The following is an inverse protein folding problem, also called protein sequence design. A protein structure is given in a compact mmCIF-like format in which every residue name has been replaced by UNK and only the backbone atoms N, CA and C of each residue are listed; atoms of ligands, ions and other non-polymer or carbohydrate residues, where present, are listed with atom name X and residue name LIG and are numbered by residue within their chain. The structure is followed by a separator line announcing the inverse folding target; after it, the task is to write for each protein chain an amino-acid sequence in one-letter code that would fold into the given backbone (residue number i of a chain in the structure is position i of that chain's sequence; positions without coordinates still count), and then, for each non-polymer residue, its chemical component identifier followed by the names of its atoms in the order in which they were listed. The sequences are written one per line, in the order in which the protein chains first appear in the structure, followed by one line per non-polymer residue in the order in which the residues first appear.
data_IF_121916210775
#
_entry.id   IF_121916210775
#
_cell.length_a   1.000
_cell.length_b   1.000
_cell.length_c   1.000
_cell.angle_alpha   90.00
_cell.angle_beta   90.00
_cell.angle_gamma   90.00
#
_symmetry.space_group_name_H-M   'P 1'
#
loop_
_entity.id
_entity.type
_entity.pdbx_description
1 polymer ?
#
# COMPACT_ATOMS: atom_id res chain seq x y z
N UNK A 1 23.37 12.52 -15.77
CA UNK A 1 24.28 12.61 -14.29
C UNK A 1 25.49 11.86 -14.49
N UNK A 2 26.99 12.44 -13.96
CA UNK A 2 27.99 11.40 -14.36
C UNK A 2 28.48 10.42 -13.55
N UNK A 3 29.08 9.38 -13.19
CA UNK A 3 29.05 8.44 -12.56
C UNK A 3 29.48 8.96 -11.29
N UNK A 4 31.08 9.98 -11.44
CA UNK A 4 31.20 10.57 -9.87
C UNK A 4 30.39 10.70 -9.09
N UNK A 5 29.48 11.95 -9.96
CA UNK A 5 27.89 12.40 -9.49
C UNK A 5 27.18 11.35 -8.27
N UNK A 6 27.02 10.51 -9.27
CA UNK A 6 25.96 9.26 -8.26
C UNK A 6 26.59 8.18 -7.18
N UNK A 7 28.16 8.28 -7.74
CA UNK A 7 28.67 7.54 -6.18
C UNK A 7 28.68 8.82 -4.99
N UNK A 8 28.93 9.79 -5.27
CA UNK A 8 28.83 11.19 -4.57
C UNK A 8 27.83 11.36 -3.75
N UNK A 9 26.28 11.27 -4.64
CA UNK A 9 24.90 11.17 -4.56
C UNK A 9 24.94 9.91 -3.25
N UNK A 10 25.07 9.00 -3.45
CA UNK A 10 25.14 7.46 -2.77
C UNK A 10 26.17 7.49 -1.24
N UNK A 11 27.24 8.27 -1.46
CA UNK A 11 28.36 8.19 -0.55
C UNK A 11 29.05 6.86 -0.02
N UNK A 12 29.07 6.41 -1.92
CA UNK A 12 30.17 5.21 -1.59
C UNK A 12 31.17 5.43 -2.68
N UNK A 13 32.47 4.31 -2.45
CA UNK A 13 33.47 4.63 -2.61
C UNK A 13 33.68 4.05 -4.39
N UNK A 14 34.35 4.66 -5.17
CA UNK A 14 34.70 4.08 -6.44
C UNK A 14 34.83 3.03 -6.97
N UNK A 15 35.41 2.14 -6.05
CA UNK A 15 35.67 0.56 -6.11
C UNK A 15 34.09 0.05 -5.19
N UNK A 16 33.55 0.68 -4.94
CA UNK A 16 32.34 -0.21 -4.53
C UNK A 16 31.68 -1.46 -5.11
N UNK A 17 31.46 -2.74 -4.26
CA UNK A 17 30.58 -3.73 -4.89
C UNK A 17 29.20 -3.14 -5.30
N UNK A 18 28.52 -3.95 -6.10
CA UNK A 18 27.38 -3.80 -6.45
C UNK A 18 26.30 -4.36 -5.17
N UNK A 19 26.91 -4.88 -4.45
CA UNK A 19 26.21 -5.01 -2.74
C UNK A 19 26.05 -3.75 -2.20
N UNK A 20 27.09 -3.13 -1.78
CA UNK A 20 27.66 -2.17 -1.13
C UNK A 20 26.67 -0.69 -1.81
N UNK A 21 26.66 -0.94 -3.37
CA UNK A 21 25.73 0.32 -3.58
C UNK A 21 24.14 0.15 -3.99
N UNK A 22 24.49 -1.03 -3.29
CA UNK A 22 22.23 -1.25 -3.20
C UNK A 22 22.05 -0.98 -1.94
N UNK A 23 23.36 -1.52 -0.96
CA UNK A 23 22.61 -1.01 0.48
C UNK A 23 22.35 0.14 0.91
N UNK A 24 23.71 1.36 0.54
CA UNK A 24 23.85 2.28 0.52
C UNK A 24 22.81 3.08 -0.05
N UNK A 25 21.88 3.11 -1.60
CA UNK A 25 21.09 3.31 -1.38
C UNK A 25 19.57 3.35 -0.58
N UNK A 26 19.51 1.73 -0.37
CA UNK A 26 18.46 1.76 0.83
C UNK A 26 18.62 2.39 1.45
N UNK A 27 19.37 2.67 2.67
CA UNK A 27 19.56 3.54 3.43
C UNK A 27 19.19 4.78 3.32
N UNK A 28 19.99 5.60 2.43
CA UNK A 28 19.36 6.94 2.00
C UNK A 28 17.87 7.02 1.28
N UNK A 29 17.33 5.96 0.89
CA UNK A 29 15.68 6.11 0.43
C UNK A 29 15.19 6.39 1.79
N UNK A 30 15.24 5.32 2.88
CA UNK A 30 14.73 5.68 3.80
C UNK A 30 14.58 6.76 4.69
N UNK A 31 16.15 7.32 4.58
CA UNK A 31 16.23 8.66 5.45
C UNK A 31 15.75 10.09 4.81
N UNK A 32 15.56 9.59 2.94
CA UNK A 32 14.81 10.77 2.26
C UNK A 32 13.37 10.40 1.92
N UNK A 33 12.72 9.54 2.50
CA UNK A 33 11.33 9.00 2.30
C UNK A 33 10.45 10.09 2.05
N UNK A 34 9.77 10.48 1.06
CA UNK A 34 8.95 11.62 0.82
C UNK A 34 7.72 11.77 2.16
N UNK A 35 7.48 10.11 2.40
CA UNK A 35 6.50 10.07 4.05
C UNK A 35 6.73 10.52 4.80
N UNK A 36 8.00 10.31 5.15
CA UNK A 36 8.73 10.89 6.34
C UNK A 36 8.95 12.18 6.75
N UNK A 37 8.82 13.20 5.59
CA UNK A 37 9.39 14.20 5.58
C UNK A 37 8.48 15.26 5.02
N UNK A 38 7.64 16.49 5.43
CA UNK A 38 6.18 16.87 5.40
C UNK A 38 7.25 18.13 4.04
N UNK A 39 8.60 18.14 3.53
CA UNK A 39 9.43 19.09 3.22
C UNK A 39 9.43 19.07 2.33
N UNK A 40 9.24 19.59 0.46
CA UNK A 40 9.53 19.53 -0.78
C UNK A 40 11.39 19.80 -1.03
N UNK A 41 12.00 19.80 -0.16
CA UNK A 41 13.31 19.46 -0.66
C UNK A 41 13.94 17.53 -0.44
N UNK A 42 13.35 17.32 0.10
CA UNK A 42 13.59 15.64 0.28
C UNK A 42 13.10 14.85 -0.76
N UNK A 43 12.16 15.18 -1.48
CA UNK A 43 11.35 15.11 -3.06
C UNK A 43 12.48 15.52 -3.54
N UNK A 44 13.62 16.08 -3.74
CA UNK A 44 14.31 16.54 -4.72
C UNK A 44 15.58 15.48 -4.86
N UNK A 45 16.03 15.34 -3.47
CA UNK A 45 17.18 14.64 -3.00
C UNK A 45 16.82 13.08 -3.37
N UNK A 46 15.64 12.72 -3.11
CA UNK A 46 15.15 11.33 -3.03
C UNK A 46 15.15 10.84 -4.54
N UNK A 47 14.82 12.14 -5.22
CA UNK A 47 14.91 11.63 -7.01
C UNK A 47 16.34 11.89 -7.67
N UNK A 48 17.10 12.28 -6.71
CA UNK A 48 18.71 12.21 -6.76
C UNK A 48 19.11 10.92 -6.90
N UNK A 49 18.60 10.49 -5.69
CA UNK A 49 19.29 9.21 -4.90
C UNK A 49 18.90 8.26 -5.98
N UNK A 50 17.51 7.94 -6.79
CA UNK A 50 16.78 7.11 -7.46
C UNK A 50 17.68 7.00 -8.68
N UNK A 51 17.66 7.94 -9.30
CA UNK A 51 18.72 8.55 -10.67
C UNK A 51 20.00 8.06 -11.08
N UNK A 52 20.77 8.63 -9.66
CA UNK A 52 22.10 8.06 -9.18
C UNK A 52 22.08 6.29 -9.30
N UNK A 53 21.62 5.74 -8.58
CA UNK A 53 21.70 4.13 -8.31
C UNK A 53 20.91 4.19 -9.47
N UNK A 54 20.13 4.19 -10.59
CA UNK A 54 19.62 3.31 -11.76
C UNK A 54 20.58 4.08 -12.75
N UNK A 55 21.75 4.52 -12.69
CA UNK A 55 22.85 5.39 -13.48
C UNK A 55 23.87 4.25 -12.94
N UNK A 56 23.76 3.57 -11.55
CA UNK A 56 25.20 2.66 -11.28
C UNK A 56 24.84 1.50 -11.65
N UNK A 57 23.37 0.82 -11.70
CA UNK A 57 23.22 -0.64 -11.85
C UNK A 57 23.58 -0.61 -13.37
N UNK A 58 22.89 0.41 -14.21
CA UNK A 58 23.27 0.16 -15.96
C UNK A 58 24.07 0.06 -16.20
N UNK A 59 24.99 0.68 -15.68
CA UNK A 59 26.74 0.75 -16.28
C UNK A 59 27.13 -0.39 -15.90
N UNK A 60 27.12 -1.03 -14.49
CA UNK A 60 27.29 -2.21 -14.32
C UNK A 60 26.81 -3.68 -15.01
N UNK A 61 25.59 -3.52 -15.43
CA UNK A 61 25.17 -4.11 -16.53
C UNK A 61 25.59 -4.18 -17.99
N UNK A 62 26.02 -3.19 -18.32
CA UNK A 62 26.85 -3.16 -19.87
C UNK A 62 28.04 -3.71 -19.76
N UNK A 63 28.51 -4.03 -18.67
CA UNK A 63 29.72 -4.90 -18.31
C UNK A 63 30.04 -6.40 -18.42
N UNK A 64 28.90 -6.49 -17.78
CA UNK A 64 28.86 -8.03 -17.74
C UNK A 64 27.76 -8.40 -19.21
N UNK A 65 27.05 -8.31 -19.60
CA UNK A 65 26.23 -8.16 -21.03
C UNK A 65 27.03 -9.19 -21.74
N UNK A 66 28.55 -9.22 -22.02
CA UNK A 66 29.68 -9.60 -22.66
C UNK A 66 29.55 -10.78 -22.17
N UNK A 67 29.32 -11.41 -21.13
CA UNK A 67 29.63 -12.84 -20.57
C UNK A 67 28.06 -13.57 -20.22
N UNK A 68 26.95 -13.14 -20.65
CA UNK A 68 25.62 -14.07 -21.24
C UNK A 68 24.86 -14.19 -22.02
N UNK A 69 25.59 -14.35 -23.16
CA UNK A 69 25.48 -15.70 -24.30
C UNK A 69 25.40 -17.18 -23.59
N UNK A 70 24.64 -17.87 -23.73
CA UNK A 70 24.79 -19.53 -23.43
C UNK A 70 24.78 -19.67 -21.90
N UNK A 71 22.99 -19.51 -21.68
CA UNK A 71 22.80 -20.62 -20.87
C UNK A 71 20.90 -20.82 -20.46
N UNK A 72 20.68 -20.45 -21.35
CA UNK A 72 18.85 -20.53 -21.18
C UNK A 72 18.07 -22.11 -21.43
N UNK A 73 18.17 -22.87 -19.83
CA UNK A 73 17.37 -24.25 -20.09
C UNK A 73 16.60 -23.48 -18.90
N UNK A 74 15.56 -24.16 -19.42
CA UNK A 74 14.04 -23.36 -19.22
C UNK A 74 14.68 -24.82 -18.12
N UNK A 75 14.05 -24.06 -16.64
CA UNK A 75 13.86 -24.91 -15.10
C UNK A 75 12.25 -24.58 -15.33
N UNK A 76 11.80 -26.28 -16.03
CA UNK A 76 10.40 -26.44 -15.64
C UNK A 76 9.40 -27.02 -14.22
N UNK A 77 10.16 -26.78 -13.44
CA UNK A 77 9.45 -27.24 -11.85
C UNK A 77 9.85 -26.16 -11.47
N UNK A 78 9.32 -25.13 -11.88
CA UNK A 78 9.05 -23.57 -10.27
C UNK A 78 7.64 -24.41 -9.35
N UNK A 79 7.68 -25.17 -8.15
CA UNK A 79 6.10 -25.56 -7.94
C UNK A 79 5.74 -24.50 -7.00
N UNK A 80 4.88 -23.43 -7.45
CA UNK A 80 4.35 -22.42 -6.67
C UNK A 80 3.97 -22.42 -5.62
N UNK A 81 4.35 -22.07 -4.13
CA UNK A 81 4.12 -22.39 -3.01
C UNK A 81 2.26 -21.35 -2.99
N UNK A 82 1.59 -22.07 -2.34
CA UNK A 82 -0.07 -21.50 -2.25
C UNK A 82 0.19 -19.88 -1.82
N UNK A 83 -0.47 -19.19 -2.22
CA UNK A 83 -0.43 -17.86 -1.77
C UNK A 83 -1.59 -17.81 -0.57
N UNK A 84 -0.93 -17.22 0.70
CA UNK A 84 -1.99 -17.50 1.59
C UNK A 84 -1.50 -17.47 3.15
N UNK A 85 -1.56 -17.65 4.07
CA UNK A 85 -1.02 -18.07 5.70
C UNK A 85 -2.01 -19.83 5.36
N UNK A 86 -0.89 -20.85 5.93
CA UNK A 86 -1.33 -22.39 6.36
C UNK A 86 -2.00 -22.08 6.88
N UNK A 87 -3.28 -22.90 7.22
CA UNK A 87 -4.46 -22.96 8.00
C UNK A 87 -4.35 -22.97 9.52
N UNK A 88 -3.26 -23.68 9.97
CA UNK A 88 -2.95 -24.25 10.91
C UNK A 88 -2.05 -23.54 11.71
N UNK A 89 -0.57 -23.00 11.39
CA UNK A 89 -0.13 -22.18 12.33
C UNK A 89 -0.15 -21.11 12.76
N UNK A 90 0.33 -20.64 14.20
CA UNK A 90 0.12 -19.19 14.49
C UNK A 90 1.34 -18.53 13.35
N UNK A 91 0.52 -17.44 12.60
CA UNK A 91 1.51 -17.02 11.93
C UNK A 91 2.84 -16.65 12.76
N UNK A 92 4.23 -17.05 12.50
CA UNK A 92 5.31 -17.07 13.63
C UNK A 92 5.25 -15.17 14.08
N UNK A 93 5.47 -15.05 15.18
CA UNK A 93 5.31 -13.40 15.05
C UNK A 93 6.25 -12.93 14.19
N UNK A 94 5.98 -12.16 13.34
CA UNK A 94 6.12 -11.57 11.93
C UNK A 94 8.06 -11.83 11.62
N UNK A 95 8.20 -12.64 11.37
CA UNK A 95 9.80 -12.09 10.87
C UNK A 95 9.97 -12.13 9.92
N UNK A 96 9.68 -10.69 9.80
CA UNK A 96 10.12 -9.97 8.48
C UNK A 96 11.65 -9.88 8.10
N UNK A 97 12.85 -10.46 9.47
CA UNK A 97 14.37 -10.75 9.16
C UNK A 97 14.02 -11.73 7.62
N UNK A 98 13.27 -13.03 7.49
CA UNK A 98 13.74 -13.58 6.59
C UNK A 98 13.67 -12.78 5.23
N UNK A 99 13.24 -11.62 5.11
CA UNK A 99 13.08 -11.16 3.66
C UNK A 99 13.84 -9.72 3.49
N UNK A 100 14.62 -9.34 4.90
CA UNK A 100 15.71 -8.95 5.35
C UNK A 100 16.96 -9.18 5.59
N UNK A 101 17.13 -10.44 6.10
CA UNK A 101 18.15 -10.96 6.44
C UNK A 101 19.64 -10.86 5.86
N UNK A 102 19.42 -10.89 4.15
CA UNK A 102 20.56 -10.36 3.44
C UNK A 102 21.02 -8.75 3.65
N UNK A 103 20.19 -8.75 4.07
CA UNK A 103 20.27 -7.22 4.36
C UNK A 103 20.80 -6.64 5.50
N UNK A 104 19.96 -7.13 6.47
CA UNK A 104 20.82 -6.72 7.63
C UNK A 104 21.96 -7.25 8.50
N UNK A 105 22.73 -8.23 7.32
CA UNK A 105 23.84 -8.59 7.54
C UNK A 105 25.01 -7.59 7.26
N UNK A 106 24.36 -6.81 7.08
CA UNK A 106 25.41 -5.80 5.78
C UNK A 106 26.16 -4.54 7.06
N UNK A 107 25.10 -3.90 7.57
CA UNK A 107 24.96 -3.01 8.85
C UNK A 107 24.46 -3.37 10.06
N UNK A 108 24.45 -4.49 11.00
CA UNK A 108 23.45 -4.30 12.01
C UNK A 108 23.04 -3.91 12.71
N UNK A 109 23.96 -2.48 12.91
CA UNK A 109 23.63 -1.57 14.29
C UNK A 109 23.05 -0.62 13.75
N UNK A 110 23.02 0.26 12.01
CA UNK A 110 22.20 1.15 11.89
C UNK A 110 20.89 0.07 11.80
N UNK A 111 20.10 -1.00 11.32
CA UNK A 111 19.18 -1.46 11.68
C UNK A 111 18.44 -1.63 12.97
N UNK A 112 19.02 -1.94 13.65
CA UNK A 112 18.46 -2.01 15.16
C UNK A 112 18.42 -0.24 15.66
N UNK A 113 19.26 0.55 14.96
CA UNK A 113 18.62 1.71 15.79
C UNK A 113 17.91 2.35 14.76
N UNK A 114 17.42 2.95 13.70
CA UNK A 114 16.45 2.67 12.15
C UNK A 114 15.15 2.15 13.05
N UNK A 115 15.49 1.10 13.57
CA UNK A 115 14.18 0.50 13.87
C UNK A 115 13.26 0.98 15.05
N UNK A 116 14.33 0.90 15.86
CA UNK A 116 14.03 1.25 17.67
C UNK A 116 13.30 2.60 16.83
N UNK A 117 14.36 3.27 16.52
CA UNK A 117 13.60 4.88 16.37
C UNK A 117 12.47 4.83 15.46
N UNK A 118 12.20 4.39 14.49
CA UNK A 118 11.06 3.86 13.67
C UNK A 118 9.48 3.64 14.58
N UNK A 119 9.90 2.66 15.74
CA UNK A 119 8.89 2.58 16.28
C UNK A 119 8.86 3.56 17.71
N UNK A 120 9.54 3.84 18.44
CA UNK A 120 9.43 4.71 19.21
C UNK A 120 8.76 6.53 18.24
N UNK A 121 9.21 6.88 17.18
CA UNK A 121 8.13 7.87 16.54
C UNK A 121 6.82 7.51 16.23
N UNK A 122 6.22 6.05 15.46
CA UNK A 122 5.52 5.50 15.73
C UNK A 122 4.57 5.06 16.57
N UNK A 123 5.37 4.85 17.81
CA UNK A 123 4.45 4.82 18.91
C UNK A 123 4.13 6.06 19.67
N UNK A 124 5.16 6.96 19.00
CA UNK A 124 4.76 8.50 20.02
C UNK A 124 3.65 9.01 18.98
N UNK A 125 3.56 8.78 17.55
CA UNK A 125 2.67 9.13 17.21
C UNK A 125 1.05 8.46 17.21
N UNK A 126 1.36 7.41 18.04
CA UNK A 126 0.21 6.53 18.91
C UNK A 126 -0.05 7.09 19.98
N UNK A 127 -1.34 7.41 20.00
CA UNK A 127 -1.83 7.88 21.50
C UNK A 127 -2.22 6.50 21.92
N UNK A 128 -2.21 6.49 23.13
CA UNK A 128 -2.77 5.17 23.84
C UNK A 128 -4.43 5.02 23.89
N UNK A 129 -4.96 5.66 23.59
CA UNK A 129 -6.84 5.76 22.95
C UNK A 129 -6.91 5.01 21.60
N UNK A 130 -5.61 4.62 21.34
CA UNK A 130 -6.53 3.58 19.78
C UNK A 130 -6.67 4.43 19.08
N UNK A 131 -6.50 5.68 18.82
CA UNK A 131 -7.09 6.53 17.70
C UNK A 131 -6.38 7.50 16.78
N UNK A 132 -5.22 6.55 16.35
CA UNK A 132 -3.76 6.88 15.96
C UNK A 132 -3.67 5.88 14.36
N UNK A 133 -4.75 6.51 13.15
CA UNK A 133 -4.97 5.20 12.18
C UNK A 133 -6.46 6.03 11.50
N UNK A 134 -6.65 6.80 12.68
CA UNK A 134 -8.11 7.45 11.78
C UNK A 134 -7.58 8.56 10.99
N UNK A 135 -7.27 8.54 9.92
CA UNK A 135 -7.58 9.39 8.48
C UNK A 135 -8.55 9.88 9.47
N UNK A 136 -8.56 11.30 9.33
CA UNK A 136 -9.65 12.15 9.74
C UNK A 136 -11.37 11.44 9.26
N UNK A 137 -11.85 10.64 10.03
CA UNK A 137 -13.02 10.66 9.22
C UNK A 137 -13.56 11.71 8.56
N UNK A 138 -13.61 11.69 7.51
CA UNK A 138 -14.16 12.98 6.78
C UNK A 138 -15.43 13.12 7.55
N UNK A 139 -15.10 14.36 7.97
CA UNK A 139 -15.80 14.91 8.91
C UNK A 139 -17.26 15.21 8.91
N UNK A 140 -18.20 14.27 9.02
CA UNK A 140 -20.06 13.97 8.66
C UNK A 140 -20.38 15.52 9.23
N UNK A 141 -20.88 15.86 7.84
CA UNK A 141 -21.54 17.00 8.32
C UNK A 141 -22.93 16.93 9.26
N UNK A 142 -22.57 17.89 10.10
CA UNK A 142 -23.72 18.27 11.11
C UNK A 142 -24.85 17.84 11.35
N UNK A 143 -25.66 18.01 9.86
CA UNK A 143 -27.07 18.06 9.11
C UNK A 143 -26.61 16.89 7.64
N UNK A 144 -26.93 15.77 8.45
CA UNK A 144 -27.07 14.76 7.23
C UNK A 144 -28.80 15.10 6.90
N UNK A 145 -29.00 15.04 5.07
CA UNK A 145 -30.19 14.55 4.23
C UNK A 145 -30.89 13.16 5.27
N UNK A 146 -32.17 13.06 5.15
CA UNK A 146 -32.72 11.85 4.97
C UNK A 146 -32.10 10.91 3.45
N UNK A 147 -31.19 9.76 3.30
CA UNK A 147 -30.96 9.18 2.36
C UNK A 147 -31.81 7.56 1.95
N UNK A 148 -32.27 7.75 0.93
CA UNK A 148 -32.87 5.99 0.16
C UNK A 148 -31.59 5.55 -0.77
N UNK A 149 -30.97 4.15 0.08
CA UNK A 149 -29.74 3.48 -0.69
C UNK A 149 -30.90 2.39 -0.89
N UNK A 150 -30.07 2.16 -2.15
CA UNK A 150 -30.60 1.04 -2.64
C UNK A 150 -29.63 0.09 -3.52
N UNK A 151 -29.63 -1.03 -4.03
CA UNK A 151 -28.77 -1.92 -5.07
C UNK A 151 -29.16 -2.24 -5.77
N UNK A 152 -29.03 -2.22 -6.79
CA UNK A 152 -29.62 -2.87 -8.04
C UNK A 152 -28.76 -4.25 -8.22
N UNK A 153 -29.32 -5.10 -7.84
CA UNK A 153 -29.25 -6.82 -8.00
C UNK A 153 -28.52 -7.23 -9.22
N UNK A 154 -29.11 -6.58 -10.46
CA UNK A 154 -28.89 -6.33 -12.10
C UNK A 154 -27.62 -6.32 -12.08
N UNK A 155 -27.03 -5.32 -11.60
CA UNK A 155 -25.64 -4.35 -11.68
C UNK A 155 -24.55 -5.15 -11.00
N UNK A 156 -25.06 -5.73 -9.34
CA UNK A 156 -23.65 -5.60 -8.54
C UNK A 156 -23.42 -6.53 -8.80
N UNK A 157 -21.63 -6.80 -9.35
CA UNK A 157 -20.84 -7.90 -10.05
C UNK A 157 -20.10 -8.46 -8.29
N UNK A 158 -20.94 -8.34 -7.40
CA UNK A 158 -20.40 -8.95 -5.66
C UNK A 158 -18.41 -8.37 -5.56
N UNK A 159 -18.36 -7.21 -5.49
CA UNK A 159 -17.01 -6.93 -5.25
C UNK A 159 -16.86 -6.46 -4.02
N UNK A 160 -17.87 -6.13 -3.32
CA UNK A 160 -17.92 -6.56 -1.90
C UNK A 160 -17.32 -5.31 -1.34
N UNK A 161 -17.05 -4.17 -1.63
CA UNK A 161 -16.45 -3.01 -1.38
C UNK A 161 -17.71 -1.95 -0.48
N UNK A 162 -18.57 -2.18 -1.15
CA UNK A 162 -19.85 -2.03 0.01
C UNK A 162 -19.86 -2.20 1.51
N UNK A 163 -19.76 -3.34 1.85
CA UNK A 163 -19.44 -4.24 3.25
C UNK A 163 -18.60 -3.54 3.98
N UNK A 164 -16.85 -3.29 3.68
CA UNK A 164 -15.70 -3.18 3.83
C UNK A 164 -16.36 -1.33 3.93
N UNK A 165 -16.78 -0.09 3.21
CA UNK A 165 -16.68 0.85 4.02
C UNK A 165 -17.73 1.23 4.67
N UNK A 166 -18.74 0.60 4.46
CA UNK A 166 -20.16 0.85 5.30
C UNK A 166 -20.69 -0.29 5.90
N UNK A 167 -20.53 -0.91 6.65
CA UNK A 167 -20.98 -2.66 6.57
C UNK A 167 -22.05 -2.52 7.77
N UNK A 168 -22.28 -1.67 8.42
CA UNK A 168 -23.56 -0.87 9.21
C UNK A 168 -25.12 -0.95 8.19
N UNK A 169 -24.39 -0.86 6.72
CA UNK A 169 -25.72 0.16 5.47
C UNK A 169 -26.07 -1.39 4.57
N UNK A 170 -24.47 -2.03 4.17
CA UNK A 170 -24.79 -2.90 3.48
C UNK A 170 -24.03 -4.78 3.72
N UNK A 171 -25.11 -5.33 3.67
CA UNK A 171 -24.45 -6.63 3.43
C UNK A 171 -24.24 -7.67 2.12
N UNK A 172 -23.71 -8.42 2.09
CA UNK A 172 -23.43 -9.51 1.67
C UNK A 172 -23.60 -10.90 1.42
N UNK A 173 -24.94 -11.12 0.31
CA UNK A 173 -25.06 -13.17 0.89
C UNK A 173 -24.19 -14.09 0.87
N UNK A 174 -23.90 -14.34 2.01
CA UNK A 174 -22.45 -15.33 2.13
C UNK A 174 -23.13 -16.38 1.70
N UNK A 175 -24.18 -16.89 1.55
CA UNK A 175 -24.55 -17.82 1.07
C UNK A 175 -24.41 -18.79 -0.10
N UNK A 176 -24.05 -17.46 -0.87
CA UNK A 176 -23.91 -17.83 -2.19
C UNK A 176 -22.51 -17.90 -2.65
N UNK A 177 -21.78 -18.75 -3.10
CA UNK A 177 -20.16 -19.39 -3.11
C UNK A 177 -19.91 -18.42 -4.10
N UNK A 178 -20.82 -18.06 -5.73
CA UNK A 178 -20.32 -17.33 -6.41
C UNK A 178 -21.26 -16.14 -6.63
N UNK A 179 -20.38 -15.18 -7.19
CA UNK A 179 -20.91 -13.63 -7.02
C UNK A 179 -22.13 -13.18 -6.00
N UNK A 180 -21.33 -13.52 -5.11
CA UNK A 180 -22.46 -12.81 -3.72
C UNK A 180 -23.21 -11.46 -3.71
N UNK A 181 -24.00 -11.09 -4.09
CA UNK A 181 -24.78 -9.95 -4.31
C UNK A 181 -25.02 -9.03 -3.22
N UNK A 182 -24.55 -7.70 -3.04
CA UNK A 182 -24.87 -6.80 -1.70
C UNK A 182 -26.42 -6.33 -1.73
N UNK A 183 -26.64 -6.41 -0.52
CA UNK A 183 -27.93 -5.58 -0.09
C UNK A 183 -28.12 -4.68 1.19
N UNK A 184 -29.39 -3.96 1.43
CA UNK A 184 -28.76 -2.66 1.71
C UNK A 184 -29.62 -3.18 3.34
N UNK A 185 -29.08 -3.17 4.63
CA UNK A 185 -29.45 -3.17 5.37
C UNK A 185 -30.53 -2.25 6.37
N UNK A 186 -30.06 -1.54 6.11
CA UNK A 186 -30.21 -0.13 7.35
C UNK A 186 -29.68 1.24 6.40
N UNK A 187 -30.80 2.12 6.06
CA UNK A 187 -30.20 2.63 5.07
C UNK A 187 -29.81 4.18 6.13
N UNK A 188 -29.87 4.19 7.64
CA UNK A 188 -29.37 5.29 8.18
C UNK A 188 -28.01 4.72 9.01
N UNK A 189 -27.62 3.46 8.59
CA UNK A 189 -26.30 2.76 9.45
C UNK A 189 -25.03 3.44 9.53
N UNK A 190 -25.02 4.76 8.76
CA UNK A 190 -23.63 5.01 8.45
C UNK A 190 -23.72 7.09 7.77
N UNK A 191 -23.07 7.87 7.67
CA UNK A 191 -23.63 8.82 7.41
C UNK A 191 -23.38 9.05 6.03
N UNK A 192 -23.78 10.75 5.77
CA UNK A 192 -23.85 10.69 4.06
C UNK A 192 -22.51 10.37 3.19
N UNK A 193 -21.60 10.85 3.76
CA UNK A 193 -20.04 10.60 3.47
C UNK A 193 -19.57 9.65 2.88
N UNK A 194 -19.93 8.35 3.90
CA UNK A 194 -19.77 6.87 3.75
C UNK A 194 -20.15 6.30 2.61
N UNK A 195 -21.88 6.46 3.15
CA UNK A 195 -22.32 5.96 1.92
C UNK A 195 -22.53 6.69 0.57
N UNK A 196 -22.02 7.42 0.46
CA UNK A 196 -21.42 8.05 -1.19
C UNK A 196 -19.98 7.41 -1.43
N UNK A 197 -19.06 7.01 -0.43
CA UNK A 197 -17.76 6.60 -0.31
C UNK A 197 -17.89 5.32 -1.09
N UNK A 198 -18.88 4.37 -0.44
CA UNK A 198 -19.48 3.05 -0.83
C UNK A 198 -19.79 3.46 -2.35
N UNK A 199 -20.63 3.98 -2.93
CA UNK A 199 -21.17 3.79 -4.00
C UNK A 199 -20.43 4.23 -5.11
N UNK A 200 -19.61 5.18 -4.77
CA UNK A 200 -18.67 5.96 -5.60
C UNK A 200 -17.80 4.75 -6.40
N UNK A 201 -17.33 3.85 -4.91
CA UNK A 201 -16.13 2.53 -5.02
C UNK A 201 -16.96 1.61 -5.75
N UNK A 202 -18.14 1.85 -6.45
CA UNK A 202 -18.69 0.55 -7.21
C UNK A 202 -18.06 1.03 -8.43
N UNK A 203 -17.78 -0.35 -8.76
CA UNK A 203 -17.58 -0.36 -10.13
C UNK A 203 -18.27 -0.10 -11.50
N UNK A 204 -19.30 -0.73 -11.59
CA UNK A 204 -21.16 -1.00 -11.98
C UNK A 204 -21.62 0.02 -11.55
N UNK A 205 -21.78 0.78 -10.32
CA UNK A 205 -22.64 2.22 -10.01
C UNK A 205 -23.79 1.09 -10.01
N UNK A 206 -23.39 0.19 -9.13
CA UNK A 206 -25.24 -0.70 -8.97
C UNK A 206 -25.79 0.10 -7.57
N UNK A 207 -24.91 1.04 -7.07
CA UNK A 207 -25.84 1.27 -5.70
C UNK A 207 -26.38 2.51 -6.06
N UNK A 208 -27.75 2.63 -5.59
CA UNK A 208 -28.25 4.24 -5.76
C UNK A 208 -28.51 5.19 -4.59
N UNK A 209 -28.70 5.80 -4.71
CA UNK A 209 -28.82 7.32 -3.22
C UNK A 209 -29.24 8.02 -4.05
N UNK A 210 -30.47 8.11 -3.52
CA UNK A 210 -31.31 9.49 -3.53
C UNK A 210 -31.97 10.06 -1.97
N UNK A 211 -32.12 11.20 -2.20
CA UNK A 211 -32.26 11.90 -1.03
C UNK A 211 -33.70 12.32 -0.94
N UNK A 212 -34.53 11.74 0.29
CA UNK A 212 -36.47 11.40 0.35
C UNK A 212 -36.71 12.90 0.56
N UNK A 213 -35.81 14.16 0.80
CA UNK A 213 -36.36 15.42 1.21
C UNK A 213 -36.62 16.06 -0.20
N UNK A 214 -35.56 15.79 -0.94
CA UNK A 214 -35.65 16.30 -2.43
C UNK A 214 -36.17 15.67 -3.74
N UNK A 215 -36.22 14.72 -3.13
CA UNK A 215 -36.53 13.28 -4.65
C UNK A 215 -35.57 13.59 -5.44
N UNK A 216 -34.49 14.20 -4.74
CA UNK A 216 -32.81 13.67 -5.92
C UNK A 216 -32.34 12.68 -5.98
N UNK A 217 -31.83 12.26 -6.96
CA UNK A 217 -31.05 10.82 -7.14
C UNK A 217 -29.73 11.81 -7.01
N UNK A 218 -28.54 11.54 -6.06
CA UNK A 218 -27.54 11.39 -5.72
C UNK A 218 -26.76 11.38 -6.36
N UNK A 219 -26.91 9.56 -6.73
CA UNK A 219 -25.90 8.92 -7.04
C UNK A 219 -26.65 7.81 -7.92
N UNK A 220 -26.43 6.78 -8.89
CA UNK A 220 -25.11 7.65 -10.16
C UNK A 220 -25.79 8.93 -10.66
N UNK A 221 -24.75 9.90 -11.16
CA UNK A 221 -25.44 10.84 -11.62
C UNK A 221 -25.45 10.97 -13.01
#
# INVERSE_FOLDING_TARGET
MNAYQALKVLDVDSNSSQEEIKSAFRKKALEHHPDKSKNKNEDVEFKRITEAYEFLKKNHHQRNDVYHQNDSKPKTNFKRKPWGAPEDEKIPEQDWGKYTKEFEEGDPDFWKEYEKKFWEEYNARVRPDGRNGEYEKAKEPKKQPNLFVDVDKSLCIGCCSCEIIAPDVFEINKERMMNPKSSVINQKGAGVNKIMDAAMTCPTKAIIVENTDTKERMYPY
#
